data_IF_011850115436
#
_entry.id   IF_011850115436
#
_cell.length_a   1.000
_cell.length_b   1.000
_cell.length_c   1.000
_cell.angle_alpha   90.00
_cell.angle_beta   90.00
_cell.angle_gamma   90.00
#
_symmetry.space_group_name_H-M   'P 1'
#
loop_
_entity.id
_entity.type
_entity.pdbx_description
1 polymer ?
#
# COMPACT_ATOMS: atom_id res chain seq x y z
N UNK A 1 5.42 -14.38 -43.79
CA UNK A 1 5.81 -15.72 -43.01
C UNK A 1 7.54 -14.60 -42.45
N UNK A 2 7.05 -14.38 -41.34
CA UNK A 2 8.02 -13.92 -40.40
C UNK A 2 8.58 -12.98 -40.19
N UNK A 3 8.77 -11.67 -38.94
CA UNK A 3 9.43 -10.72 -38.53
C UNK A 3 9.77 -10.90 -37.62
N UNK A 4 11.32 -11.41 -37.31
CA UNK A 4 11.98 -11.56 -36.16
C UNK A 4 12.28 -10.02 -35.41
N UNK A 5 11.89 -9.92 -34.58
CA UNK A 5 12.37 -8.53 -33.68
C UNK A 5 14.11 -9.09 -32.86
N UNK A 6 14.38 -7.92 -32.85
CA UNK A 6 15.62 -7.95 -32.40
C UNK A 6 15.83 -6.49 -32.19
N UNK A 7 15.26 -5.68 -31.16
CA UNK A 7 16.38 -5.64 -30.01
C UNK A 7 17.00 -4.46 -29.31
N UNK A 8 17.16 -3.59 -28.88
CA UNK A 8 17.83 -2.22 -28.28
C UNK A 8 17.16 -1.65 -27.70
N UNK A 9 17.38 -1.71 -26.31
CA UNK A 9 16.63 -0.79 -25.07
C UNK A 9 17.79 -0.34 -24.82
N UNK A 10 18.26 0.91 -25.00
CA UNK A 10 19.10 2.11 -24.97
C UNK A 10 18.69 2.81 -23.11
N UNK A 11 19.66 2.34 -21.97
CA UNK A 11 19.15 3.18 -21.12
C UNK A 11 19.59 4.66 -21.27
N UNK A 12 19.09 5.82 -21.11
CA UNK A 12 19.58 6.65 -20.53
C UNK A 12 18.98 7.40 -18.91
N UNK A 13 20.31 7.42 -18.58
CA UNK A 13 20.26 7.96 -16.96
C UNK A 13 20.04 9.18 -17.18
N UNK A 14 18.68 9.95 -16.69
CA UNK A 14 18.90 11.10 -16.40
C UNK A 14 18.40 11.57 -14.50
N UNK A 15 19.96 11.82 -14.16
CA UNK A 15 19.82 12.15 -12.71
C UNK A 15 18.90 13.57 -12.73
N UNK A 16 17.86 13.37 -12.65
CA UNK A 16 17.47 15.12 -12.02
C UNK A 16 17.33 14.81 -10.46
N UNK A 17 18.50 15.36 -9.95
CA UNK A 17 18.01 16.15 -8.22
C UNK A 17 17.05 17.13 -8.15
N UNK A 18 16.04 16.85 -8.28
CA UNK A 18 14.90 17.71 -7.83
C UNK A 18 14.93 17.56 -5.88
N UNK A 19 14.49 18.54 -5.40
CA UNK A 19 14.50 18.43 -3.87
C UNK A 19 13.45 17.85 -3.14
N UNK A 20 14.35 17.05 -2.48
CA UNK A 20 13.44 15.82 -1.33
C UNK A 20 12.66 16.90 -0.49
N UNK A 21 11.55 17.50 -0.82
CA UNK A 21 10.67 17.56 0.19
C UNK A 21 9.55 15.61 0.16
N UNK A 22 10.18 15.35 1.36
CA UNK A 22 9.93 13.87 1.61
C UNK A 22 8.28 13.95 1.82
N UNK A 23 7.53 14.04 0.78
CA UNK A 23 6.01 13.73 0.41
C UNK A 23 5.95 12.50 1.24
N UNK A 24 5.31 12.26 2.55
CA UNK A 24 5.05 11.38 2.93
C UNK A 24 3.95 10.89 1.77
N UNK A 25 4.20 9.71 1.25
CA UNK A 25 2.74 9.21 0.20
C UNK A 25 1.94 8.92 1.06
N UNK A 26 0.90 9.98 1.77
CA UNK A 26 0.22 9.41 3.01
C UNK A 26 -1.45 8.23 1.94
N UNK A 27 -1.55 7.21 2.12
CA UNK A 27 -2.47 6.61 1.73
C UNK A 27 -3.66 7.37 2.17
N UNK A 28 -4.59 7.82 1.63
CA UNK A 28 -5.91 8.63 2.51
C UNK A 28 -6.41 7.82 2.87
N UNK A 29 -7.46 8.26 4.34
CA UNK A 29 -8.31 7.41 4.68
C UNK A 29 -9.26 6.80 3.96
N UNK A 30 -9.84 7.47 2.96
CA UNK A 30 -10.72 7.31 1.78
C UNK A 30 -9.98 6.08 1.23
N UNK A 31 -9.47 5.82 1.30
CA UNK A 31 -8.52 4.48 -0.05
C UNK A 31 -8.64 3.43 1.09
N UNK A 32 -8.08 3.65 2.26
CA UNK A 32 -7.96 2.51 3.11
C UNK A 32 -9.01 1.63 3.33
N UNK A 33 -10.21 2.59 3.68
CA UNK A 33 -12.05 2.51 4.31
C UNK A 33 -12.44 2.04 2.90
N UNK A 34 -12.48 1.74 1.32
CA UNK A 34 -12.38 1.32 0.37
C UNK A 34 -12.06 -0.24 0.12
N UNK A 35 -10.23 -0.21 0.71
CA UNK A 35 -9.48 -1.55 0.81
C UNK A 35 -10.51 -2.10 1.72
N UNK A 36 -10.51 -1.69 2.90
CA UNK A 36 -10.82 -2.44 4.06
C UNK A 36 -12.20 -3.20 3.73
N UNK A 37 -13.26 -2.16 3.04
CA UNK A 37 -14.65 -2.50 2.74
C UNK A 37 -14.75 -3.85 1.76
N UNK A 38 -13.71 -4.00 0.78
CA UNK A 38 -13.35 -5.00 -0.23
C UNK A 38 -13.10 -6.08 0.92
N UNK A 39 -12.23 -6.00 1.49
CA UNK A 39 -11.65 -7.18 2.30
C UNK A 39 -12.61 -7.95 3.31
N UNK A 40 -13.47 -7.20 3.76
CA UNK A 40 -14.16 -7.37 4.42
C UNK A 40 -15.39 -8.32 3.63
N UNK A 41 -15.52 -7.94 2.01
CA UNK A 41 -16.58 -8.37 1.51
C UNK A 41 -15.75 -9.78 1.32
N UNK A 42 -14.65 -9.68 0.14
CA UNK A 42 -13.87 -11.19 -0.03
C UNK A 42 -13.75 -12.15 0.85
N UNK A 43 -13.60 -11.48 1.97
CA UNK A 43 -13.05 -12.83 3.20
C UNK A 43 -14.22 -13.73 3.41
N UNK A 44 -15.42 -12.95 3.77
CA UNK A 44 -17.07 -13.78 4.01
C UNK A 44 -17.37 -14.65 2.65
N UNK A 45 -16.56 -14.41 0.84
CA UNK A 45 -17.05 -15.06 -0.11
C UNK A 45 -16.27 -16.08 -0.15
N UNK A 46 -14.96 -15.58 0.04
CA UNK A 46 -13.41 -16.49 -0.63
C UNK A 46 -13.04 -17.08 0.65
N UNK A 47 -13.00 -16.75 2.15
CA UNK A 47 -12.26 -17.15 2.98
C UNK A 47 -11.12 -16.14 2.66
N UNK A 48 -10.14 -16.91 4.18
CA UNK A 48 -8.97 -15.74 4.37
C UNK A 48 -7.36 -16.22 3.95
N UNK A 49 -7.57 -17.04 2.87
CA UNK A 49 -6.15 -18.44 2.46
C UNK A 49 -5.16 -16.93 1.91
N UNK A 50 -5.47 -16.52 0.95
CA UNK A 50 -4.93 -15.13 0.20
C UNK A 50 -5.92 -13.89 -0.05
N UNK A 51 -6.14 -13.76 1.30
CA UNK A 51 -6.71 -12.09 1.33
C UNK A 51 -5.76 -11.00 1.17
N UNK A 52 -4.68 -10.81 1.79
CA UNK A 52 -3.85 -9.83 1.65
C UNK A 52 -2.92 -9.65 0.36
N UNK A 53 -2.28 -11.14 -0.42
CA UNK A 53 -1.60 -10.65 -1.71
C UNK A 53 -2.92 -10.18 -2.58
N UNK A 54 -4.43 -10.67 -2.63
CA UNK A 54 -4.83 -10.22 -3.53
C UNK A 54 -5.65 -8.93 -3.56
N UNK A 55 -5.70 -8.64 -2.13
CA UNK A 55 -6.08 -7.24 -1.95
C UNK A 55 -4.98 -6.36 -2.52
N UNK A 56 -3.39 -6.72 -2.23
CA UNK A 56 -2.29 -5.94 -2.34
C UNK A 56 -2.35 -5.91 -4.32
N UNK A 57 -2.44 -6.73 -5.03
CA UNK A 57 -2.24 -6.92 -6.15
C UNK A 57 -4.20 -6.50 -6.73
N UNK A 58 -4.68 -6.13 -6.32
CA UNK A 58 -6.47 -5.32 -6.82
C UNK A 58 -5.93 -3.86 -6.86
N UNK A 59 -5.02 -3.76 -5.89
CA UNK A 59 -5.33 -2.04 -4.83
C UNK A 59 -3.89 -1.69 -5.52
N UNK A 60 -2.98 -1.66 -6.33
CA UNK A 60 -1.54 -1.59 -6.75
C UNK A 60 -1.63 0.06 -6.54
N UNK A 61 -2.34 0.95 -7.39
CA UNK A 61 -2.87 2.49 -7.05
C UNK A 61 -2.48 2.91 -5.60
N UNK A 62 -3.08 2.16 -4.75
CA UNK A 62 -3.00 2.40 -2.96
C UNK A 62 -1.83 2.34 -2.51
N UNK A 63 -1.11 0.80 -2.78
CA UNK A 63 -0.10 0.15 -2.02
C UNK A 63 0.84 0.75 -2.86
N UNK A 64 1.32 2.28 -2.51
CA UNK A 64 3.14 2.39 -2.99
C UNK A 64 4.52 2.40 -2.53
N UNK A 65 4.25 1.41 -2.00
CA UNK A 65 5.76 0.59 -0.84
C UNK A 65 6.63 0.17 -1.83
N UNK A 66 7.84 -0.22 -2.33
CA UNK A 66 8.60 -0.25 -3.42
C UNK A 66 8.50 -2.31 -2.90
N UNK A 67 8.12 -2.61 -2.22
CA UNK A 67 8.23 -4.31 -2.31
C UNK A 67 6.49 -4.95 -1.85
N UNK A 68 6.63 -5.67 -2.70
CA UNK A 68 4.87 -6.49 -2.39
C UNK A 68 4.92 -6.80 -1.16
N UNK A 69 5.96 -7.57 -0.45
CA UNK A 69 6.22 -7.59 0.71
C UNK A 69 5.56 -6.49 2.03
N UNK A 70 6.24 -5.73 1.42
CA UNK A 70 5.70 -4.48 2.26
C UNK A 70 4.33 -4.14 2.41
N UNK A 71 4.09 -3.72 1.01
CA UNK A 71 2.28 -3.66 1.03
C UNK A 71 1.73 -4.70 1.35
N UNK A 72 2.07 -5.77 1.67
CA UNK A 72 1.07 -7.10 2.16
C UNK A 72 1.20 -6.60 3.07
N UNK A 73 2.00 -6.56 4.09
CA UNK A 73 2.49 -6.31 5.64
C UNK A 73 1.37 -5.07 5.90
N UNK A 74 1.15 -4.29 5.55
CA UNK A 74 0.41 -2.46 5.60
C UNK A 74 -0.97 -2.96 5.35
N UNK A 75 -1.56 -4.19 4.10
CA UNK A 75 -2.66 -4.55 3.96
C UNK A 75 -2.97 -5.58 5.84
N UNK A 76 -2.29 -6.51 5.99
CA UNK A 76 -2.19 -7.08 7.78
C UNK A 76 -2.34 -5.81 8.78
N UNK A 77 -1.89 -4.97 8.52
CA UNK A 77 -1.72 -3.47 10.22
C UNK A 77 -3.32 -3.04 9.47
N UNK A 78 -3.34 -2.91 8.69
CA UNK A 78 -4.99 -1.94 8.46
C UNK A 78 -6.28 -3.24 8.50
N UNK A 79 -6.22 -4.11 8.85
CA UNK A 79 -7.07 -4.95 8.62
C UNK A 79 -7.44 -5.52 10.53
N UNK A 80 -6.04 -5.46 10.83
CA UNK A 80 -5.67 -5.61 12.31
C UNK A 80 -6.56 -4.40 12.41
N UNK A 81 -6.42 -3.15 12.42
CA UNK A 81 -7.11 -2.11 12.56
C UNK A 81 -8.02 -1.58 11.75
N UNK A 82 -8.88 -2.23 11.22
CA UNK A 82 -10.03 -2.61 10.20
C UNK A 82 -11.30 -1.52 11.02
N UNK A 83 -12.03 -2.23 12.13
CA UNK A 83 -12.79 -1.65 13.19
C UNK A 83 -12.89 -0.17 13.76
N UNK A 84 -11.52 -0.19 13.64
CA UNK A 84 -11.18 1.73 14.05
C UNK A 84 -11.18 2.52 12.61
N UNK A 85 -11.00 2.03 11.54
CA UNK A 85 -11.35 2.26 10.54
C UNK A 85 -12.77 2.47 9.82
N UNK A 86 -13.27 1.66 9.95
CA UNK A 86 -14.78 1.56 9.06
C UNK A 86 -15.90 2.07 10.31
N UNK A 87 -15.12 1.83 11.43
CA UNK A 87 -16.73 2.62 12.57
C UNK A 87 -16.27 3.91 13.13
N UNK A 88 -15.05 4.73 12.40
CA UNK A 88 -14.54 5.94 12.50
C UNK A 88 -15.84 6.86 11.87
N UNK A 89 -16.61 7.82 12.72
CA UNK A 89 -17.10 8.69 12.25
C UNK A 89 -16.86 9.65 10.95
N UNK A 90 -17.23 10.35 10.24
CA UNK A 90 -16.85 10.55 9.06
C UNK A 90 -16.21 12.07 9.74
N UNK A 91 -15.09 12.47 9.81
CA UNK A 91 -14.21 13.71 9.95
C UNK A 91 -13.65 13.19 11.57
N UNK A 92 -13.61 11.72 12.35
CA UNK A 92 -12.37 11.33 12.75
C UNK A 92 -11.15 11.62 12.74
N UNK A 93 -10.49 12.44 13.14
CA UNK A 93 -8.77 12.61 12.92
C UNK A 93 -7.60 11.28 13.80
N UNK A 94 -8.63 10.79 14.63
CA UNK A 94 -7.76 10.02 15.99
C UNK A 94 -7.28 8.85 15.27
N UNK A 95 -7.34 7.90 14.05
CA UNK A 95 -6.81 7.49 13.22
C UNK A 95 -5.45 7.17 13.03
N UNK A 96 -4.50 8.05 14.17
CA UNK A 96 -3.32 8.05 13.52
C UNK A 96 -2.58 6.95 13.38
N UNK A 97 -2.14 6.68 12.02
CA UNK A 97 -1.58 5.53 11.00
C UNK A 97 0.16 5.90 11.70
N UNK A 98 0.18 5.93 13.21
CA UNK A 98 1.47 6.21 13.88
C UNK A 98 1.72 5.18 14.26
N UNK A 99 2.68 4.35 14.45
CA UNK A 99 3.01 3.63 15.36
C UNK A 99 2.98 4.43 16.52
N UNK A 100 2.69 3.64 18.10
CA UNK A 100 2.75 4.47 19.39
C UNK A 100 4.22 4.66 19.44
N UNK A 101 5.25 3.74 18.76
CA UNK A 101 6.62 4.62 19.20
C UNK A 101 7.17 4.43 17.50
N UNK A 102 7.64 5.73 17.36
CA UNK A 102 8.00 6.69 16.19
C UNK A 102 9.12 5.12 15.70
N UNK A 103 10.00 5.79 14.55
CA UNK A 103 11.08 5.04 14.07
C UNK A 103 12.40 5.37 15.11
N UNK A 104 12.62 4.41 15.72
CA UNK A 104 13.90 4.34 16.61
C UNK A 104 15.44 4.25 15.99
N UNK A 105 15.71 5.37 15.69
CA UNK A 105 17.00 4.66 14.64
C UNK A 105 18.02 4.06 15.92
N UNK A 106 18.52 3.01 15.39
CA UNK A 106 19.40 1.87 15.91
C UNK A 106 20.87 2.79 15.42
N UNK A 107 21.29 3.39 16.04
CA UNK A 107 22.71 3.58 16.15
C UNK A 107 23.78 2.70 16.22
N UNK A 108 24.45 1.83 15.28
CA UNK A 108 25.29 0.84 15.66
C UNK A 108 26.68 1.68 15.43
#
# INVERSE_FOLDING_TARGET
VTRVSTGLCSSEHDSQTKGYSSILVVTNLSQRRKVLRWMVKTKAQCGGKLLFPETVDKFQSVFKSGTRCANIAKATDWWRMRERYIGAARGSTVVSGRRAHGRVRVNR
#
